data_IF_994666329315
#
_entry.id   IF_994666329315
#
_cell.length_a   1.000
_cell.length_b   1.000
_cell.length_c   1.000
_cell.angle_alpha   90.00
_cell.angle_beta   90.00
_cell.angle_gamma   90.00
#
_symmetry.space_group_name_H-M   'P 1'
#
loop_
_entity.id
_entity.type
_entity.pdbx_description
1 polymer ?
#
# COMPACT_ATOMS: atom_id res chain seq x y z
N UNK A 1 -29.01 -37.41 -1.44
CA UNK A 1 -29.28 -35.64 -1.16
C UNK A 1 -27.53 -34.99 -1.08
N UNK A 2 -27.87 -34.43 -2.19
CA UNK A 2 -26.18 -33.37 -2.41
C UNK A 2 -26.51 -32.45 -2.14
N UNK A 3 -25.96 -31.69 -1.21
CA UNK A 3 -25.44 -30.18 -0.78
C UNK A 3 -24.85 -29.55 -1.21
N UNK A 4 -25.30 -28.67 -2.07
CA UNK A 4 -25.10 -27.56 -2.91
C UNK A 4 -24.42 -26.18 -2.23
N UNK A 5 -23.50 -26.06 -1.71
CA UNK A 5 -22.85 -25.06 -0.89
C UNK A 5 -22.87 -24.02 -1.92
N UNK A 6 -23.83 -22.54 -2.14
CA UNK A 6 -23.47 -21.59 -2.61
C UNK A 6 -22.98 -20.75 -1.76
N UNK A 7 -21.76 -20.34 -2.25
CA UNK A 7 -20.84 -19.19 -1.97
C UNK A 7 -21.22 -18.02 -2.78
N UNK A 8 -21.86 -17.54 -1.66
CA UNK A 8 -22.34 -15.74 -1.87
C UNK A 8 -21.61 -15.21 -1.60
N UNK A 9 -20.64 -14.89 -2.22
CA UNK A 9 -19.55 -13.86 -1.78
C UNK A 9 -20.01 -12.51 -2.58
N UNK A 10 -20.07 -12.09 -1.31
CA UNK A 10 -21.14 -10.58 -1.35
C UNK A 10 -20.13 -9.75 -2.86
N UNK A 11 -21.31 -9.03 -3.68
CA UNK A 11 -20.03 -7.99 -5.01
C UNK A 11 -18.84 -7.19 -4.41
N UNK A 12 -17.69 -7.42 -5.13
CA UNK A 12 -16.95 -6.27 -4.53
C UNK A 12 -17.82 -4.76 -4.96
N UNK A 13 -17.53 -3.80 -3.87
CA UNK A 13 -17.98 -2.74 -4.38
C UNK A 13 -17.63 -2.09 -5.46
N UNK A 14 -18.60 -1.02 -6.03
CA UNK A 14 -18.32 -0.22 -6.86
C UNK A 14 -17.02 0.80 -6.77
N UNK A 15 -15.87 0.49 -7.47
CA UNK A 15 -14.88 1.12 -7.15
C UNK A 15 -15.19 2.78 -7.97
N UNK A 16 -15.16 3.95 -7.73
CA UNK A 16 -14.65 5.30 -8.46
C UNK A 16 -13.71 4.48 -9.26
N UNK A 17 -13.59 5.39 -10.90
CA UNK A 17 -12.73 4.73 -12.15
C UNK A 17 -11.77 5.36 -11.39
N UNK A 18 -10.63 4.12 -10.79
CA UNK A 18 -9.25 4.44 -10.91
C UNK A 18 -8.78 3.97 -12.58
N UNK A 19 -8.77 4.86 -13.29
CA UNK A 19 -7.35 4.28 -14.40
C UNK A 19 -8.38 3.94 -15.70
N UNK A 20 -9.30 4.92 -15.31
CA UNK A 20 -10.48 5.27 -16.52
C UNK A 20 -11.52 3.88 -16.35
N UNK A 21 -11.52 2.91 -14.92
CA UNK A 21 -12.71 1.58 -14.81
C UNK A 21 -11.96 0.33 -15.27
N UNK A 22 -10.64 0.58 -15.88
CA UNK A 22 -9.37 -1.16 -16.13
C UNK A 22 -10.07 -1.56 -14.68
N UNK A 23 -9.67 -2.86 -15.26
CA UNK A 23 -9.69 -3.84 -13.99
C UNK A 23 -8.08 -4.00 -13.39
N UNK A 24 -8.25 -4.19 -12.46
CA UNK A 24 -6.17 -4.34 -11.96
C UNK A 24 -6.59 -5.39 -11.23
N UNK A 25 -5.34 -5.94 -11.69
CA UNK A 25 -5.28 -7.73 -11.22
C UNK A 25 -3.87 -7.82 -10.30
N UNK A 26 -3.82 -7.45 -9.32
CA UNK A 26 -2.56 -7.65 -8.55
C UNK A 26 -1.89 -8.97 -8.50
N UNK A 27 -2.76 -9.83 -9.11
CA UNK A 27 -2.20 -11.24 -8.79
C UNK A 27 -0.63 -11.36 -10.08
N UNK A 28 -1.15 -10.52 -10.60
CA UNK A 28 -0.02 -10.50 -11.86
C UNK A 28 0.91 -10.19 -11.80
N UNK A 29 1.39 -8.97 -10.74
CA UNK A 29 2.44 -8.47 -10.21
C UNK A 29 3.60 -9.05 -9.15
N UNK A 30 2.63 -9.92 -8.41
CA UNK A 30 2.95 -10.60 -7.22
C UNK A 30 4.70 -11.17 -7.49
N UNK A 31 5.04 -11.57 -8.46
CA UNK A 31 6.26 -12.41 -8.49
C UNK A 31 7.62 -11.27 -8.89
N UNK A 32 7.15 -10.30 -9.29
CA UNK A 32 7.81 -8.72 -9.94
C UNK A 32 8.05 -8.01 -8.74
N UNK A 33 6.87 -7.94 -7.81
CA UNK A 33 6.17 -7.06 -6.53
C UNK A 33 7.39 -7.81 -5.30
N UNK A 34 7.22 -9.06 -5.09
CA UNK A 34 8.11 -9.69 -4.20
C UNK A 34 9.07 -9.13 -4.52
N UNK A 35 9.90 -9.73 -5.58
CA UNK A 35 11.96 -9.62 -6.17
C UNK A 35 11.74 -8.22 -6.16
N UNK A 36 11.53 -7.16 -6.23
CA UNK A 36 12.25 -5.68 -6.80
C UNK A 36 11.66 -4.66 -6.33
N UNK A 37 10.19 -4.84 -5.71
CA UNK A 37 9.96 -3.82 -4.47
C UNK A 37 10.33 -3.47 -3.06
N UNK A 38 11.58 -2.18 -2.97
CA UNK A 38 12.14 -2.13 -1.84
C UNK A 38 10.77 -1.75 -0.89
N UNK A 39 11.00 -2.53 0.45
CA UNK A 39 10.18 -1.97 1.47
C UNK A 39 10.45 -0.37 1.73
N UNK A 40 10.04 -0.31 2.55
CA UNK A 40 10.06 1.30 3.51
C UNK A 40 11.48 1.18 3.93
N UNK A 41 12.13 2.35 4.24
CA UNK A 41 13.12 2.72 5.06
C UNK A 41 13.48 2.49 6.03
N UNK A 42 14.66 1.64 6.68
CA UNK A 42 14.03 1.48 8.37
C UNK A 42 13.56 2.96 9.26
N UNK A 43 13.96 4.09 8.67
CA UNK A 43 13.63 5.27 9.92
C UNK A 43 12.15 5.83 9.61
N UNK A 44 11.39 5.15 8.63
CA UNK A 44 9.81 5.19 8.63
C UNK A 44 9.58 4.24 10.14
N UNK A 45 9.94 2.68 10.51
CA UNK A 45 9.53 2.29 11.23
C UNK A 45 9.71 3.02 12.71
N UNK A 46 11.31 3.35 12.54
CA UNK A 46 11.94 4.05 14.22
C UNK A 46 11.27 5.56 14.29
N UNK A 47 10.68 6.08 13.55
CA UNK A 47 9.37 7.61 13.20
C UNK A 47 8.50 7.18 13.84
N UNK A 48 8.02 5.66 13.52
CA UNK A 48 6.25 5.25 14.02
C UNK A 48 6.53 4.74 15.06
N UNK A 49 7.69 3.94 15.39
CA UNK A 49 8.32 3.60 17.07
C UNK A 49 8.11 4.72 17.68
N UNK A 50 8.68 5.90 17.61
CA UNK A 50 8.49 7.04 18.91
C UNK A 50 7.33 7.78 19.05
N UNK A 51 6.31 7.13 17.92
CA UNK A 51 5.14 8.01 17.81
C UNK A 51 4.15 6.62 18.59
N UNK A 52 4.84 5.11 19.28
CA UNK A 52 3.90 4.73 19.79
C UNK A 52 3.25 3.37 18.69
N UNK A 53 4.05 3.21 18.24
CA UNK A 53 3.54 2.40 16.73
C UNK A 53 4.69 1.24 16.49
N UNK A 54 4.24 -0.19 16.35
CA UNK A 54 5.19 -1.06 15.67
C UNK A 54 6.29 -1.46 16.86
N UNK A 55 5.88 -0.87 18.31
CA UNK A 55 6.34 -1.27 19.32
C UNK A 55 6.08 -2.72 19.87
N UNK A 56 7.51 -3.74 20.50
CA UNK A 56 7.45 -5.01 20.99
C UNK A 56 5.92 -5.51 21.84
N UNK A 57 5.48 -6.43 21.12
CA UNK A 57 3.99 -6.96 21.45
C UNK A 57 2.43 -6.46 21.14
N UNK A 58 3.01 -4.90 20.89
CA UNK A 58 1.81 -4.35 19.96
C UNK A 58 1.25 -5.24 18.82
N UNK A 59 -0.05 -5.80 18.81
CA UNK A 59 -1.58 -6.37 18.36
C UNK A 59 -1.26 -5.59 16.74
N UNK A 60 -1.44 -5.49 15.40
CA UNK A 60 -1.12 -4.87 14.35
C UNK A 60 -1.25 -5.36 13.66
N UNK A 61 -2.47 -4.64 12.48
CA UNK A 61 -3.09 -5.05 11.66
C UNK A 61 -2.63 -4.56 10.07
N UNK A 62 -2.22 -5.60 9.55
CA UNK A 62 -1.54 -4.38 8.23
C UNK A 62 -2.65 -5.11 6.65
N UNK A 63 -3.51 -3.66 6.56
CA UNK A 63 -4.70 -3.69 5.56
C UNK A 63 -4.09 -3.50 4.30
N UNK A 64 -4.66 -4.20 3.25
CA UNK A 64 -3.63 -4.28 1.97
C UNK A 64 -2.29 -4.73 2.28
N UNK A 65 -2.05 -6.11 2.86
CA UNK A 65 -0.87 -6.16 3.04
C UNK A 65 0.55 -6.64 1.98
N UNK A 66 -0.33 -6.91 0.79
CA UNK A 66 0.76 -7.24 -0.59
C UNK A 66 1.02 -8.47 -0.04
N UNK A 67 2.45 -8.64 -0.14
CA UNK A 67 3.52 -9.42 -0.08
C UNK A 67 3.84 -10.07 1.05
N UNK A 68 3.10 -8.87 2.08
CA UNK A 68 3.50 -8.66 3.50
C UNK A 68 4.76 -7.65 4.09
N UNK A 69 5.00 -7.25 3.04
CA UNK A 69 6.78 -6.30 3.03
C UNK A 69 6.26 -5.54 4.61
N UNK A 70 5.47 -4.53 4.91
CA UNK A 70 5.05 -3.66 5.82
C UNK A 70 5.19 -5.11 7.31
N UNK A 71 4.34 -5.82 7.23
CA UNK A 71 3.69 -6.70 8.10
C UNK A 71 5.10 -7.70 8.51
N UNK A 72 5.59 -7.95 7.87
CA UNK A 72 6.80 -8.60 8.31
C UNK A 72 8.07 -7.50 8.76
N UNK A 73 8.30 -6.72 8.48
CA UNK A 73 8.87 -5.63 9.13
C UNK A 73 8.48 -5.53 10.42
N UNK A 74 7.28 -4.70 10.75
CA UNK A 74 7.18 -5.16 12.13
C UNK A 74 7.15 -6.26 12.80
N UNK A 75 6.69 -7.57 12.39
CA UNK A 75 6.96 -8.58 13.00
C UNK A 75 8.51 -8.60 13.46
N UNK A 76 9.40 -8.36 12.74
CA UNK A 76 10.87 -8.41 12.99
C UNK A 76 11.24 -7.62 13.94
N UNK A 77 10.50 -6.14 14.40
CA UNK A 77 10.33 -5.74 15.38
C UNK A 77 9.50 -6.18 16.69
N UNK A 78 9.28 -7.35 16.49
CA UNK A 78 8.72 -7.44 17.57
C UNK A 78 6.68 -7.44 18.10
N UNK A 79 6.34 -6.72 17.07
CA UNK A 79 5.17 -6.79 16.63
C UNK A 79 4.55 -7.86 16.81
N UNK A 80 2.95 -8.03 17.85
CA UNK A 80 2.24 -9.19 16.93
C UNK A 80 1.45 -8.75 15.74
N UNK A 81 1.60 -9.31 14.36
CA UNK A 81 1.15 -8.75 13.50
C UNK A 81 0.05 -9.83 12.85
N UNK A 82 -1.26 -9.87 11.99
CA UNK A 82 -1.79 -10.17 10.86
C UNK A 82 -2.01 -9.19 9.74
N UNK A 83 -1.90 -9.82 8.77
CA UNK A 83 -2.01 -9.26 7.32
C UNK A 83 -3.15 -9.47 6.74
N UNK A 84 -4.15 -8.55 6.31
CA UNK A 84 -5.33 -8.50 5.19
C UNK A 84 -5.10 -8.29 3.96
N UNK A 85 -5.38 -9.03 2.77
CA UNK A 85 -5.39 -8.65 1.19
C UNK A 85 -6.27 -9.25 0.40
N UNK A 86 -6.92 -8.57 -0.25
CA UNK A 86 -8.14 -9.06 -0.82
C UNK A 86 -7.90 -10.21 -1.81
N UNK A 87 -6.28 -10.19 -2.33
CA UNK A 87 -5.63 -10.97 -3.48
C UNK A 87 -5.24 -12.07 -2.79
N UNK A 88 -5.47 -13.30 -3.31
CA UNK A 88 -5.18 -14.63 -2.87
C UNK A 88 -3.38 -14.65 -3.24
N UNK A 89 -3.44 -14.58 -4.22
CA UNK A 89 -1.85 -14.71 -4.80
C UNK A 89 -0.58 -13.80 -4.03
N UNK A 90 -1.24 -12.42 -3.51
CA UNK A 90 -0.64 -11.73 -2.76
C UNK A 90 -0.19 -12.14 -1.47
N UNK A 91 -1.21 -13.11 -0.67
CA UNK A 91 -1.54 -13.65 0.67
C UNK A 91 -0.58 -15.01 0.51
N UNK A 92 -0.64 -15.60 -0.57
CA UNK A 92 0.58 -17.12 -0.70
C UNK A 92 1.68 -16.01 -0.85
N UNK A 93 2.21 -15.24 -1.32
CA UNK A 93 3.92 -14.99 -1.68
C UNK A 93 4.25 -14.45 -0.06
N UNK A 94 3.21 -13.43 0.44
CA UNK A 94 3.56 -13.02 2.07
C UNK A 94 3.64 -14.46 2.92
N UNK A 95 2.95 -14.90 2.94
CA UNK A 95 3.04 -16.58 3.89
C UNK A 95 4.22 -17.01 3.18
N UNK A 96 4.88 -17.71 2.30
CA UNK A 96 6.37 -18.25 1.54
C UNK A 96 7.63 -17.04 2.39
N UNK A 97 7.33 -15.42 2.09
CA UNK A 97 8.13 -14.69 2.46
C UNK A 97 8.47 -14.77 3.99
N UNK A 98 7.48 -14.82 4.74
CA UNK A 98 7.49 -15.11 6.09
C UNK A 98 7.94 -15.78 6.38
N UNK A 99 7.71 -17.07 6.19
CA UNK A 99 8.14 -18.77 6.60
C UNK A 99 9.81 -18.72 5.70
N UNK A 100 10.18 -18.35 4.66
CA UNK A 100 11.42 -18.27 4.62
C UNK A 100 12.15 -17.27 5.71
N UNK A 101 11.62 -16.36 5.97
CA UNK A 101 12.01 -15.63 7.23
C UNK A 101 11.86 -15.89 8.62
N UNK A 102 11.29 -16.78 8.94
CA UNK A 102 11.07 -17.60 10.27
C UNK A 102 10.33 -16.81 10.77
N UNK A 103 9.31 -15.94 10.46
CA UNK A 103 8.74 -14.80 10.99
C UNK A 103 6.89 -15.20 11.14
N UNK A 104 6.40 -15.21 12.44
CA UNK A 104 5.36 -15.84 12.86
C UNK A 104 3.88 -14.75 12.17
N UNK A 105 3.48 -14.33 11.71
CA UNK A 105 2.43 -13.14 10.76
C UNK A 105 1.07 -14.58 10.31
N UNK A 106 0.07 -13.71 10.93
CA UNK A 106 -1.76 -14.46 10.55
C UNK A 106 -1.97 -13.78 8.85
N UNK A 107 -1.40 -14.47 7.90
CA UNK A 107 -1.84 -13.86 6.81
C UNK A 107 -3.11 -14.00 6.45
N UNK A 108 -4.84 -13.67 5.55
CA UNK A 108 -5.95 -13.65 5.52
C UNK A 108 -6.15 -13.23 4.69
N UNK A 109 -6.99 -13.81 3.86
CA UNK A 109 -7.59 -13.33 2.21
C UNK A 109 -9.14 -12.56 2.85
N UNK A 110 -8.86 -11.28 2.65
CA UNK A 110 -9.99 -10.62 2.87
C UNK A 110 -10.26 -9.28 2.41
N UNK A 111 -11.10 -8.42 2.57
CA UNK A 111 -11.59 -7.29 1.86
C UNK A 111 -11.06 -6.41 3.33
N UNK A 112 -10.48 -5.26 3.53
CA UNK A 112 -10.23 -4.22 4.02
C UNK A 112 -11.52 -3.84 5.41
N UNK A 113 -12.49 -3.87 4.09
CA UNK A 113 -13.84 -3.31 4.86
C UNK A 113 -14.96 -4.40 5.14
N UNK A 114 -14.18 -5.72 5.59
CA UNK A 114 -14.89 -6.81 6.40
C UNK A 114 -13.78 -7.52 6.67
N UNK A 115 -13.07 -7.45 8.10
CA UNK A 115 -11.93 -8.33 8.40
C UNK A 115 -12.43 -9.55 9.35
N UNK A 116 -11.86 -10.61 8.87
CA UNK A 116 -12.21 -11.51 10.10
C UNK A 116 -11.88 -11.56 11.77
N UNK A 117 -11.43 -10.74 11.88
CA UNK A 117 -11.40 -10.70 13.10
C UNK A 117 -12.24 -10.36 14.45
N UNK A 118 -11.88 -9.78 15.78
CA UNK A 118 -12.96 -9.42 16.58
C UNK A 118 -13.09 -8.16 16.75
N UNK A 119 -13.69 -7.31 17.55
CA UNK A 119 -14.06 -6.28 17.68
C UNK A 119 -12.65 -6.27 18.50
N UNK A 120 -12.18 -4.98 18.89
CA UNK A 120 -10.87 -4.17 19.99
C UNK A 120 -9.78 -5.47 19.75
N UNK A 121 -9.61 -5.69 18.88
CA UNK A 121 -7.91 -6.51 18.82
C UNK A 121 -6.72 -5.84 18.66
N UNK A 122 -6.50 -4.69 17.56
CA UNK A 122 -5.71 -4.10 17.46
C UNK A 122 -5.46 -2.99 17.95
N UNK A 123 -3.77 -2.93 18.68
CA UNK A 123 -3.67 -1.45 19.15
C UNK A 123 -3.15 -0.64 18.12
N UNK A 124 -3.04 -1.17 16.99
CA UNK A 124 -2.81 -0.13 15.89
C UNK A 124 -2.93 -0.71 14.39
N UNK A 125 -3.68 0.19 13.20
CA UNK A 125 -3.93 -0.33 12.01
C UNK A 125 -2.85 0.14 11.19
N UNK A 126 -2.56 -0.59 10.06
CA UNK A 126 -1.27 0.42 9.16
C UNK A 126 -1.81 -0.07 7.79
N UNK A 127 -2.46 0.85 6.97
CA UNK A 127 -2.69 0.65 5.71
C UNK A 127 -1.31 1.47 4.49
N UNK A 128 -0.35 0.58 4.34
CA UNK A 128 0.72 1.14 3.10
C UNK A 128 0.97 0.79 1.62
N UNK A 129 0.44 2.05 0.67
CA UNK A 129 0.56 2.38 -0.37
C UNK A 129 -1.10 1.78 -0.77
N UNK A 130 -2.13 1.58 -0.43
CA UNK A 130 -3.16 0.59 -0.14
C UNK A 130 -4.42 1.49 -0.05
N UNK A 131 -4.62 2.76 0.62
CA UNK A 131 -5.77 3.24 1.18
C UNK A 131 -6.71 4.09 -0.24
N UNK A 132 -5.96 4.50 -0.84
CA UNK A 132 -6.78 4.90 -2.07
C UNK A 132 -7.52 4.39 -2.87
N UNK A 133 -7.60 2.88 -2.42
CA UNK A 133 -8.15 1.58 -3.11
C UNK A 133 -9.49 1.13 -2.21
N UNK A 134 -9.59 1.75 -1.17
CA UNK A 134 -10.65 1.19 -0.15
C UNK A 134 -11.78 2.15 -0.23
N UNK A 135 -12.97 1.77 0.12
CA UNK A 135 -13.98 2.32 0.31
C UNK A 135 -13.76 3.00 2.10
N UNK A 136 -13.38 4.37 1.55
CA UNK A 136 -13.42 5.05 3.04
C UNK A 136 -14.17 5.12 4.15
N UNK A 137 -15.81 5.14 3.62
CA UNK A 137 -16.37 4.78 4.87
C UNK A 137 -16.45 3.92 5.62
N UNK A 138 -16.70 2.49 4.49
CA UNK A 138 -16.64 1.09 5.01
C UNK A 138 -15.52 1.44 5.68
N UNK A 139 -14.63 1.22 5.35
CA UNK A 139 -12.98 0.97 5.83
C UNK A 139 -12.80 1.51 7.18
N UNK A 140 -13.59 2.68 7.48
CA UNK A 140 -13.06 3.71 9.02
C UNK A 140 -14.35 2.86 9.69
N UNK A 141 -15.23 2.63 9.28
CA UNK A 141 -15.86 1.59 10.22
C UNK A 141 -15.79 0.42 10.94
N UNK A 142 -14.80 -0.44 9.90
CA UNK A 142 -14.53 -1.49 10.24
C UNK A 142 -13.12 -1.38 11.07
N UNK A 143 -12.14 -0.22 10.73
CA UNK A 143 -10.96 0.34 11.89
C UNK A 143 -11.47 0.68 13.10
N UNK A 144 -12.70 1.65 13.42
CA UNK A 144 -13.05 1.61 14.37
C UNK A 144 -13.56 0.57 15.16
N UNK A 145 -14.11 -0.81 14.66
CA UNK A 145 -14.70 -1.94 15.01
C UNK A 145 -13.78 -2.84 15.86
N UNK A 146 -11.97 -2.37 14.83
CA UNK A 146 -11.10 -3.25 15.02
C UNK A 146 -10.46 -2.74 16.07
N UNK A 147 -10.23 -1.62 16.26
CA UNK A 147 -9.13 -1.05 17.36
C UNK A 147 -9.55 -1.23 18.22
N UNK A 148 -8.83 -1.11 19.42
CA UNK A 148 -8.95 -0.65 20.92
C UNK A 148 -9.44 0.20 21.31
N UNK A 149 -10.05 0.71 22.22
CA UNK A 149 -9.65 2.02 22.98
C UNK A 149 -8.21 2.87 23.00
N UNK A 150 -8.24 3.93 22.28
CA UNK A 150 -6.69 4.81 22.16
C UNK A 150 -5.83 4.11 20.94
N UNK A 151 -6.80 3.12 20.54
CA UNK A 151 -6.22 2.35 19.05
C UNK A 151 -5.68 3.53 18.27
N UNK A 152 -5.03 3.13 16.64
CA UNK A 152 -4.56 4.64 16.16
C UNK A 152 -4.72 3.43 14.68
N UNK A 153 -4.94 4.37 13.30
CA UNK A 153 -5.03 4.20 12.12
C UNK A 153 -3.62 5.02 11.48
N UNK A 154 -2.64 4.02 10.75
CA UNK A 154 -1.50 4.29 10.25
C UNK A 154 -2.18 4.77 8.77
N UNK A 155 -1.57 5.79 7.76
CA UNK A 155 -1.85 5.46 6.28
C UNK A 155 0.06 5.91 6.18
N UNK A 156 0.35 4.89 5.06
CA UNK A 156 1.85 5.44 4.85
C UNK A 156 1.85 5.70 3.44
N UNK A 157 3.08 5.99 2.97
CA UNK A 157 3.56 6.01 1.29
C UNK A 157 4.59 5.67 0.90
N UNK A 158 5.44 5.38 -0.13
CA UNK A 158 6.78 5.12 -0.34
C UNK A 158 6.61 5.34 -1.57
N UNK A 159 7.00 6.29 -1.96
CA UNK A 159 6.74 6.66 -3.63
C UNK A 159 7.43 7.16 -4.56
N UNK A 160 8.22 7.05 -5.79
CA UNK A 160 9.19 8.41 -6.31
C UNK A 160 8.44 9.42 -6.38
N UNK A 161 9.81 10.33 -6.87
CA UNK A 161 9.51 11.51 -7.15
C UNK A 161 9.99 12.09 -8.19
N UNK A 162 8.81 12.30 -9.66
CA UNK A 162 8.77 12.06 -10.97
C UNK A 162 9.43 13.57 -11.29
N UNK A 163 8.88 14.53 -10.06
CA UNK A 163 9.05 15.90 -10.99
C UNK A 163 10.26 16.49 -10.01
N UNK A 164 11.26 15.78 -9.24
CA UNK A 164 12.73 15.31 -8.77
C UNK A 164 13.47 14.83 -9.12
N UNK A 165 13.30 13.63 -10.20
CA UNK A 165 13.75 12.98 -10.46
C UNK A 165 13.82 12.27 -12.12
N UNK A 166 15.22 12.21 -12.56
CA UNK A 166 14.55 11.98 -14.31
C UNK A 166 14.05 10.64 -14.51
N UNK A 167 15.06 9.56 -13.58
CA UNK A 167 14.70 8.08 -14.07
C UNK A 167 13.08 8.25 -13.81
N UNK A 168 12.77 8.60 -12.98
CA UNK A 168 11.09 8.29 -12.47
C UNK A 168 10.40 9.18 -13.30
N UNK A 169 10.80 10.48 -13.95
CA UNK A 169 9.81 11.03 -14.67
C UNK A 169 9.93 10.15 -16.18
N UNK A 170 10.98 9.69 -16.66
CA UNK A 170 10.93 9.27 -17.81
C UNK A 170 10.23 7.87 -18.08
N UNK A 171 10.00 7.00 -16.94
CA UNK A 171 9.78 5.87 -16.54
C UNK A 171 8.34 5.79 -16.44
N UNK A 172 7.45 7.41 -15.91
CA UNK A 172 6.33 7.23 -16.32
C UNK A 172 5.74 8.00 -17.54
N UNK A 173 6.47 8.41 -18.08
CA UNK A 173 6.16 9.11 -19.65
C UNK A 173 6.41 7.50 -20.20
N UNK A 174 7.08 6.74 -20.15
CA UNK A 174 7.03 5.53 -20.64
C UNK A 174 5.59 4.41 -20.08
N UNK A 175 5.43 4.36 -19.07
CA UNK A 175 4.40 3.98 -18.49
C UNK A 175 2.61 5.14 -19.07
N UNK A 176 2.99 5.85 -19.27
CA UNK A 176 1.50 6.57 -20.09
C UNK A 176 1.49 6.50 -21.28
N UNK A 177 2.73 6.22 -22.19
CA UNK A 177 2.51 5.84 -23.57
C UNK A 177 1.72 4.57 -23.56
N UNK A 178 2.01 3.83 -22.81
CA UNK A 178 1.90 2.21 -23.17
C UNK A 178 0.27 2.03 -22.66
N UNK A 179 -0.14 2.84 -21.45
CA UNK A 179 -1.39 3.00 -20.48
C UNK A 179 -1.83 4.55 -20.63
N UNK A 180 -2.60 5.43 -21.41
CA UNK A 180 -2.75 6.14 -21.40
C UNK A 180 -3.79 6.47 -19.97
N UNK A 181 -4.70 6.01 -19.36
CA UNK A 181 -5.55 5.92 -18.85
C UNK A 181 -5.07 5.86 -17.23
N UNK A 182 -3.51 5.37 -17.33
CA UNK A 182 -2.98 5.39 -16.09
C UNK A 182 -2.98 6.72 -15.31
N UNK A 183 -3.76 6.66 -14.07
CA UNK A 183 -3.87 8.02 -13.16
C UNK A 183 -2.69 8.16 -12.02
N UNK A 184 -1.47 7.53 -11.81
CA UNK A 184 -0.68 7.36 -11.03
C UNK A 184 0.76 8.78 -11.33
N UNK A 185 0.52 8.71 -12.34
CA UNK A 185 2.09 9.68 -12.84
C UNK A 185 1.73 11.27 -12.60
N UNK A 186 2.58 11.90 -12.65
CA UNK A 186 3.33 12.85 -11.94
C UNK A 186 2.86 13.91 -10.74
N UNK A 187 3.25 13.08 -9.69
CA UNK A 187 2.87 13.31 -8.37
C UNK A 187 3.74 14.68 -8.23
N UNK A 188 3.09 15.49 -7.51
CA UNK A 188 3.62 16.79 -7.11
C UNK A 188 4.89 16.25 -6.14
N UNK A 189 4.93 15.74 -5.53
CA UNK A 189 5.47 15.28 -3.89
C UNK A 189 4.54 15.93 -2.73
N UNK A 190 3.21 16.50 -2.94
CA UNK A 190 3.22 17.18 -1.91
C UNK A 190 2.13 16.54 -1.32
N UNK A 191 2.47 16.40 0.28
CA UNK A 191 1.87 15.46 1.69
C UNK A 191 0.97 16.55 1.79
N UNK A 192 -0.37 16.33 1.90
CA UNK A 192 -1.73 17.28 2.78
C UNK A 192 -1.18 17.10 4.15
N UNK A 193 -1.19 18.24 5.40
CA UNK A 193 -1.24 17.64 6.79
C UNK A 193 -2.48 17.34 7.02
N UNK A 194 -3.64 17.26 6.34
CA UNK A 194 -4.79 16.43 6.50
C UNK A 194 -5.43 16.00 5.16
N UNK A 195 -5.49 14.80 4.55
CA UNK A 195 -5.80 14.25 3.84
C UNK A 195 -7.38 14.49 3.78
N UNK A 196 -7.74 14.90 2.68
CA UNK A 196 -9.10 15.42 2.56
C UNK A 196 -10.39 13.99 3.07
N UNK A 197 -10.10 13.05 2.54
CA UNK A 197 -11.12 11.64 3.00
C UNK A 197 -10.97 11.96 4.52
N UNK A 198 -9.92 12.46 5.50
CA UNK A 198 -9.84 12.04 6.91
C UNK A 198 -10.72 13.60 7.58
N UNK A 199 -11.08 14.66 6.83
CA UNK A 199 -11.81 15.69 7.38
C UNK A 199 -13.21 15.20 7.84
N UNK A 200 -13.17 15.62 9.13
CA UNK A 200 -14.59 15.39 10.05
C UNK A 200 -15.04 13.65 10.05
N UNK A 201 -13.53 13.20 10.34
CA UNK A 201 -13.56 11.16 9.94
C UNK A 201 -12.80 10.82 11.02
N UNK A 202 -11.73 11.56 10.92
CA UNK A 202 -10.66 11.32 11.60
C UNK A 202 -9.48 12.15 12.34
N UNK A 203 -9.11 12.28 13.41
CA UNK A 203 -8.10 13.20 13.48
C UNK A 203 -6.94 12.93 13.50
N UNK A 204 -6.03 13.61 12.72
CA UNK A 204 -4.53 13.78 12.69
C UNK A 204 -3.12 14.04 14.18
N UNK A 205 -3.05 12.66 14.16
CA UNK A 205 -2.63 13.07 15.70
C UNK A 205 -0.72 13.40 15.36
N UNK A 206 -0.60 12.75 14.42
CA UNK A 206 1.09 12.95 13.95
C UNK A 206 0.91 12.94 12.31
N UNK A 207 1.97 13.24 11.64
CA UNK A 207 2.34 13.43 9.83
C UNK A 207 3.86 14.08 9.93
N UNK A 208 4.58 12.94 9.19
CA UNK A 208 5.83 13.27 8.44
C UNK A 208 6.23 12.65 7.24
N UNK A 209 7.16 13.53 6.88
CA UNK A 209 7.76 12.91 5.40
C UNK A 209 8.71 12.95 5.35
N UNK A 210 10.02 12.20 4.92
CA UNK A 210 11.66 12.77 4.37
C UNK A 210 11.51 11.79 3.07
N UNK A 211 12.45 12.42 2.58
CA UNK A 211 12.89 12.02 1.04
C UNK A 211 14.36 11.07 1.28
N UNK A 212 14.39 9.96 0.32
CA UNK A 212 15.45 9.00 -0.09
C UNK A 212 15.87 8.75 -1.60
N UNK A 213 17.12 8.49 -2.00
CA UNK A 213 17.41 8.12 -2.33
C UNK A 213 17.76 6.39 -2.72
N UNK A 214 16.90 5.84 -3.42
CA UNK A 214 16.49 4.24 -2.92
C UNK A 214 17.59 4.04 -4.41
N UNK A 215 18.88 2.46 -4.24
CA UNK A 215 19.02 2.13 -5.16
C UNK A 215 18.73 1.12 -5.73
N UNK A 216 18.90 1.78 -6.88
CA UNK A 216 18.65 -0.06 -7.82
C UNK A 216 19.69 -0.16 -9.04
N UNK A 217 19.58 -1.05 -9.63
CA UNK A 217 20.05 -2.00 -10.84
C UNK A 217 19.15 -1.20 -11.87
N UNK A 218 19.68 -1.42 -12.84
CA UNK A 218 18.69 -1.64 -14.32
C UNK A 218 17.38 -2.64 -14.31
N UNK A 219 18.12 -3.47 -13.79
CA UNK A 219 17.01 -5.08 -13.84
C UNK A 219 16.10 -4.71 -12.66
N UNK A 220 16.43 -4.26 -11.47
CA UNK A 220 16.39 -4.28 -10.19
C UNK A 220 14.62 -2.97 -10.46
N UNK A 221 15.12 -2.11 -11.37
CA UNK A 221 13.85 -1.22 -11.76
C UNK A 221 12.98 -1.36 -12.62
N UNK A 222 13.47 -2.23 -13.56
CA UNK A 222 12.87 -2.15 -15.01
C UNK A 222 11.17 -3.73 -14.08
N UNK A 223 11.72 -4.28 -12.92
CA UNK A 223 11.47 -4.99 -12.62
C UNK A 223 9.86 -4.06 -11.43
N UNK A 224 10.51 -3.41 -10.84
CA UNK A 224 9.74 -2.42 -10.54
C UNK A 224 9.19 -1.76 -10.99
N UNK A 225 8.89 -1.33 -12.19
CA UNK A 225 8.15 -0.73 -13.14
C UNK A 225 7.35 -1.50 -13.63
N UNK A 226 7.30 -2.92 -13.60
CA UNK A 226 6.68 -4.21 -14.20
C UNK A 226 5.71 -4.18 -13.24
N UNK A 227 5.65 -3.94 -11.35
CA UNK A 227 4.99 -4.55 -10.28
C UNK A 227 4.09 -3.43 -10.62
N UNK A 228 4.22 -1.92 -11.39
CA UNK A 228 3.45 -1.04 -11.04
C UNK A 228 1.73 -1.52 -11.65
N UNK A 229 0.64 -1.15 -10.92
CA UNK A 229 -0.46 -0.75 -11.15
C UNK A 229 -0.43 -0.43 -12.27
N UNK A 230 -0.08 0.43 -12.92
CA UNK A 230 -0.50 1.43 -14.63
C UNK A 230 0.49 -0.19 -16.01
N UNK A 231 1.35 -0.89 -15.53
CA UNK A 231 1.86 -1.87 -16.48
C UNK A 231 1.44 -3.52 -15.85
N UNK A 232 2.06 -4.16 -15.12
CA UNK A 232 1.79 -5.59 -15.00
C UNK A 232 0.57 -5.80 -14.09
N UNK A 233 -0.13 -5.10 -13.43
CA UNK A 233 -1.82 -5.17 -13.26
C UNK A 233 -2.82 -4.86 -14.52
N UNK A 234 -2.57 -4.30 -15.42
CA UNK A 234 -3.37 -3.68 -15.93
C UNK A 234 -3.17 -4.05 -18.00
N UNK A 235 -1.94 -4.09 -18.39
CA UNK A 235 -1.39 -4.68 -19.70
C UNK A 235 -1.06 -5.89 -19.95
N UNK A 236 -2.21 -6.34 -20.93
CA UNK A 236 -1.46 -7.27 -21.61
C UNK A 236 0.16 -7.59 -21.89
N UNK A 237 0.32 -9.12 -21.27
CA UNK A 237 1.68 -9.61 -21.58
C UNK A 237 2.62 -9.03 -22.83
N UNK A 238 2.06 -8.73 -23.91
CA UNK A 238 2.88 -8.57 -24.60
C UNK A 238 3.23 -6.74 -24.44
N UNK A 239 2.27 -5.95 -24.34
CA UNK A 239 2.47 -4.51 -23.98
C UNK A 239 3.29 -4.47 -22.54
N UNK A 240 3.35 -5.74 -21.67
CA UNK A 240 4.01 -5.44 -20.31
C UNK A 240 5.90 -5.70 -21.26
N UNK A 241 5.85 -6.54 -22.04
CA UNK A 241 7.07 -7.04 -22.69
C UNK A 241 7.91 -5.34 -23.67
N UNK A 242 6.64 -4.94 -24.60
CA UNK A 242 7.33 -3.81 -25.47
C UNK A 242 7.19 -2.52 -24.25
N UNK A 243 6.47 -2.45 -23.23
CA UNK A 243 6.77 -1.35 -22.64
C UNK A 243 8.84 -1.95 -21.49
N UNK A 244 8.90 -2.92 -21.21
CA UNK A 244 9.90 -3.22 -20.87
C UNK A 244 11.28 -3.34 -21.41
N UNK A 245 10.75 -2.93 -22.73
CA UNK A 245 11.97 -3.52 -23.55
C UNK A 245 12.37 -1.84 -24.14
N UNK A 246 11.55 -1.07 -24.00
CA UNK A 246 11.31 0.08 -24.06
C UNK A 246 12.20 1.22 -22.83
N UNK A 247 12.12 0.66 -21.53
CA UNK A 247 12.46 1.43 -20.34
C UNK A 247 13.61 0.50 -20.64
N UNK A 248 14.11 -0.67 -20.61
CA UNK A 248 15.74 -0.94 -20.84
C UNK A 248 16.44 -0.32 -21.74
N UNK A 249 15.65 -0.28 -22.92
CA UNK A 249 16.58 0.88 -24.23
C UNK A 249 17.36 2.53 -23.49
N UNK A 250 15.86 2.89 -22.84
CA UNK A 250 15.99 4.11 -22.25
C UNK A 250 17.46 4.02 -20.91
N UNK A 251 16.94 3.21 -20.16
CA UNK A 251 17.94 2.90 -19.07
C UNK A 251 19.22 3.15 -19.47
N UNK A 252 19.51 1.86 -20.55
CA UNK A 252 20.88 2.02 -21.06
C UNK A 252 21.73 2.78 -21.70
N UNK A 253 20.60 3.89 -22.50
CA UNK A 253 21.10 4.88 -23.10
C UNK A 253 21.78 6.22 -21.99
N UNK A 254 21.35 6.19 -20.67
CA UNK A 254 20.98 7.42 -19.89
C UNK A 254 21.68 7.17 -18.44
N UNK A 255 21.88 5.85 -18.08
CA UNK A 255 22.51 5.69 -16.63
C UNK A 255 23.53 4.65 -16.62
N UNK A 256 24.25 4.57 -15.41
CA UNK A 256 24.78 3.47 -15.56
C UNK A 256 24.13 1.93 -14.61
N UNK A 257 24.62 1.37 -14.54
CA UNK A 257 24.52 -0.37 -13.87
C UNK A 257 23.49 -0.23 -12.72
N UNK A 258 24.14 0.54 -11.84
CA UNK A 258 23.48 1.21 -10.91
C UNK A 258 23.58 2.65 -10.63
N UNK A 259 22.40 3.10 -10.60
CA UNK A 259 21.53 4.36 -10.10
C UNK A 259 20.85 4.34 -8.33
N UNK A 260 20.20 5.65 -8.31
CA UNK A 260 19.36 5.96 -7.02
C UNK A 260 18.10 6.42 -7.64
N UNK A 261 17.11 6.30 -7.57
CA UNK A 261 16.19 6.83 -7.37
C UNK A 261 15.58 7.68 -6.65
N UNK A 262 15.39 8.90 -6.45
CA UNK A 262 14.39 9.60 -5.32
C UNK A 262 13.18 9.42 -5.12
N UNK A 263 13.05 8.94 -4.10
CA UNK A 263 11.79 8.91 -3.32
C UNK A 263 11.24 9.53 -1.97
N UNK A 264 9.43 9.33 -1.95
CA UNK A 264 9.36 10.42 -0.63
C UNK A 264 8.79 9.09 0.03
N UNK A 265 9.05 8.90 1.63
CA UNK A 265 8.06 8.44 2.34
C UNK A 265 7.41 9.62 2.98
N UNK A 266 6.01 8.80 3.50
CA UNK A 266 5.53 9.88 4.40
C UNK A 266 4.42 9.51 5.04
N UNK A 267 4.12 9.40 6.28
CA UNK A 267 2.96 8.78 6.89
C UNK A 267 2.05 9.66 7.76
N UNK A 268 0.90 9.31 8.20
CA UNK A 268 0.01 9.83 9.00
C UNK A 268 -0.55 9.17 10.29
N UNK A 269 -0.79 9.52 11.16
CA UNK A 269 -1.13 8.63 12.46
C UNK A 269 -2.20 9.39 12.71
N UNK A 270 -3.40 8.45 12.95
CA UNK A 270 -4.59 9.02 13.33
C UNK A 270 -6.10 8.47 14.34
N UNK A 271 -6.24 9.20 14.85
CA UNK A 271 -6.83 8.53 15.93
C UNK A 271 -8.67 9.15 15.24
N UNK A 272 -9.17 7.49 14.91
CA UNK A 272 -10.35 7.94 14.02
C UNK A 272 -11.52 8.21 15.38
N UNK A 273 -12.14 8.93 14.49
CA UNK A 273 -13.46 9.09 15.90
C UNK A 273 -14.36 7.94 15.37
N UNK A 274 -15.17 8.23 16.89
CA UNK A 274 -16.71 7.56 17.02
C UNK A 274 -17.49 7.70 16.34
N UNK A 275 -18.58 7.35 15.84
CA UNK A 275 -19.33 7.58 14.96
C UNK A 275 -19.96 9.03 15.45
N UNK A 276 -20.33 8.74 16.75
CA UNK A 276 -21.31 10.37 17.22
C UNK A 276 -20.48 11.37 17.11
N UNK A 277 -18.88 11.27 16.76
CA UNK A 277 -18.26 12.26 17.53
C UNK A 277 -18.64 13.17 15.67
N UNK A 278 -18.88 12.02 14.57
CA UNK A 278 -18.91 13.25 13.20
C UNK A 278 -20.35 13.75 12.97
N UNK A 279 -21.11 13.95 13.87
CA UNK A 279 -22.45 14.50 14.21
C UNK A 279 -22.35 16.00 14.52
N UNK A 280 -21.17 16.28 15.42
CA UNK A 280 -21.14 17.18 16.51
C UNK A 280 -19.95 17.95 16.04
N UNK A 281 -19.43 17.88 15.11
CA UNK A 281 -18.33 19.05 14.53
C UNK A 281 -19.09 20.40 13.92
N UNK A 282 -18.74 21.43 15.00
CA UNK A 282 -19.59 22.50 14.41
C UNK A 282 -18.97 23.63 13.33
N UNK A 283 -20.20 23.60 12.64
CA UNK A 283 -20.24 24.08 11.11
C UNK A 283 -19.00 25.86 11.28
N UNK A 284 -18.11 25.50 10.46
CA UNK A 284 -17.12 26.56 10.60
C UNK A 284 -18.14 27.91 10.16
N UNK A 285 -18.58 29.22 10.52
CA UNK A 285 -18.76 29.83 10.25
C UNK A 285 -17.63 30.70 9.70
#
# INVERSE_FOLDING_TARGET
MTATTSSDAAPAPERGAIDGGRPIDWSLTSADYATHRPGPPDRLYALLAALGVGTPGQRILDLGTGTGIVARELARRGAIVSGVDIAAGQIAAAQSAAAAEGLAVDFVVAAAEACPFATATFDAIVASQCWMYFDVERTLAEVRRLLRPAGVLVTTHFSWLPRADAVARASEALVLRANPAWQGGDWSGRVAAEPAWAAGRARVRAMFWFDVDVPFSRAGWRGRMRACRGVGAALAPAEVDAFDGSLAAWLDANVGERFTVRHRVDAHVFEPWPESAASSAPAVA
#
